data_IF_676591765147
#
_entry.id   IF_676591765147
#
_cell.length_a   1.000
_cell.length_b   1.000
_cell.length_c   1.000
_cell.angle_alpha   90.00
_cell.angle_beta   90.00
_cell.angle_gamma   90.00
#
_symmetry.space_group_name_H-M   'P 1'
#
loop_
_entity.id
_entity.type
_entity.pdbx_description
1 polymer ?
#
# COMPACT_ATOMS: atom_id res chain seq x y z
N UNK A 1 -0.43 -29.55 -7.35
CA UNK A 1 0.17 -28.70 -6.50
C UNK A 1 -0.83 -28.86 -5.34
N UNK A 2 -0.60 -29.36 -3.33
CA UNK A 2 -1.31 -29.29 -2.96
C UNK A 2 -2.24 -27.90 -2.58
N UNK A 3 -3.13 -27.60 -2.89
CA UNK A 3 -3.71 -26.24 -2.44
C UNK A 3 -3.64 -25.91 -0.98
N UNK A 4 -2.47 -25.36 -0.50
CA UNK A 4 -2.58 -24.65 0.77
C UNK A 4 -3.20 -23.80 1.13
N UNK A 5 -4.45 -24.16 2.08
CA UNK A 5 -5.52 -23.73 2.33
C UNK A 5 -5.08 -22.34 3.47
N UNK A 6 -5.21 -21.08 2.84
CA UNK A 6 -4.53 -19.98 4.31
C UNK A 6 -5.51 -19.25 4.57
N UNK A 7 -5.40 -18.85 5.48
CA UNK A 7 -6.18 -18.46 6.62
C UNK A 7 -6.13 -16.44 5.97
N UNK A 8 -7.18 -16.07 6.72
CA UNK A 8 -7.72 -14.43 6.43
C UNK A 8 -5.96 -13.49 6.32
N UNK A 9 -5.65 -13.74 7.34
CA UNK A 9 -4.38 -13.39 7.69
C UNK A 9 -2.94 -12.95 6.82
N UNK A 10 -3.37 -14.55 6.35
CA UNK A 10 -2.41 -15.03 5.52
C UNK A 10 -2.78 -14.18 4.07
N UNK A 11 -3.84 -14.13 3.66
CA UNK A 11 -4.54 -13.91 2.58
C UNK A 11 -3.91 -12.58 2.82
N UNK A 12 -3.95 -11.40 3.47
CA UNK A 12 -4.02 -10.15 3.58
C UNK A 12 -2.43 -9.54 3.58
N UNK A 13 -1.64 -10.63 3.86
CA UNK A 13 0.21 -10.32 4.47
C UNK A 13 0.55 -10.60 2.79
N UNK A 14 -0.13 -11.53 1.96
CA UNK A 14 -0.08 -11.50 0.67
C UNK A 14 -0.31 -10.51 -0.18
N UNK A 15 -1.46 -9.78 0.25
CA UNK A 15 -1.74 -8.57 -0.15
C UNK A 15 -0.94 -7.23 0.30
N UNK A 16 -0.51 -7.11 1.34
CA UNK A 16 0.26 -5.90 1.73
C UNK A 16 1.95 -5.88 1.27
N UNK A 17 2.08 -7.52 0.67
CA UNK A 17 3.26 -7.52 0.53
C UNK A 17 3.47 -7.99 -1.27
N UNK A 18 2.08 -7.44 -1.85
CA UNK A 18 2.40 -6.86 -3.49
C UNK A 18 2.02 -8.14 -3.98
N UNK A 19 1.57 -9.42 -3.74
CA UNK A 19 1.49 -11.04 -4.42
C UNK A 19 -0.20 -10.95 -4.45
N UNK A 20 -0.46 -10.30 -5.73
CA UNK A 20 -1.80 -9.85 -5.86
C UNK A 20 -2.30 -11.03 -6.92
N UNK A 21 -1.52 -12.08 -7.69
CA UNK A 21 -1.48 -13.11 -8.40
C UNK A 21 -1.79 -13.87 -7.43
N UNK A 22 -0.79 -14.59 -6.53
CA UNK A 22 -0.93 -15.24 -5.73
C UNK A 22 -2.27 -15.35 -4.87
N UNK A 23 -2.37 -13.98 -4.25
CA UNK A 23 -3.70 -14.33 -3.50
C UNK A 23 -5.01 -14.38 -4.45
N UNK A 24 -4.93 -14.29 -5.79
CA UNK A 24 -6.13 -14.54 -6.00
C UNK A 24 -6.41 -16.38 -6.26
N UNK A 25 -5.58 -16.82 -6.77
CA UNK A 25 -5.31 -18.08 -6.41
C UNK A 25 -5.79 -18.79 -5.36
N UNK A 26 -5.71 -18.33 -4.00
CA UNK A 26 -5.84 -19.16 -2.67
C UNK A 26 -7.65 -18.89 -2.97
N UNK A 27 -8.31 -20.01 -2.55
CA UNK A 27 -9.58 -20.28 -1.69
C UNK A 27 -9.66 -19.63 -0.43
N UNK A 28 -9.99 -18.45 -0.71
CA UNK A 28 -10.27 -17.67 1.04
C UNK A 28 -12.26 -17.73 1.25
N UNK A 29 -12.81 -18.66 0.76
CA UNK A 29 -14.33 -18.96 0.71
C UNK A 29 -15.02 -17.40 0.29
N UNK A 30 -16.09 -17.56 0.26
CA UNK A 30 -17.59 -16.31 -0.21
C UNK A 30 -17.77 -15.26 1.00
N UNK A 31 -16.92 -15.27 1.71
CA UNK A 31 -17.07 -14.18 3.03
C UNK A 31 -17.08 -12.87 2.18
N UNK A 32 -17.14 -11.64 3.15
CA UNK A 32 -17.38 -10.41 2.59
C UNK A 32 -15.99 -9.97 2.40
N UNK A 33 -15.34 -9.76 3.58
CA UNK A 33 -14.00 -9.86 3.41
C UNK A 33 -13.20 -10.32 2.43
N UNK A 34 -13.64 -11.68 1.90
CA UNK A 34 -12.63 -12.22 1.33
C UNK A 34 -12.59 -11.70 0.00
N UNK A 35 -14.01 -11.41 -0.36
CA UNK A 35 -14.13 -10.42 -1.60
C UNK A 35 -13.85 -9.26 -1.78
N UNK A 36 -13.70 -8.21 -1.01
CA UNK A 36 -13.03 -7.27 -0.81
C UNK A 36 -11.66 -7.23 -0.67
N UNK A 37 -11.15 -7.71 -0.02
CA UNK A 37 -9.58 -8.10 -0.56
C UNK A 37 -9.30 -8.75 -1.77
N UNK A 38 -10.11 -9.63 -2.30
CA UNK A 38 -9.89 -10.19 -3.82
C UNK A 38 -9.88 -9.30 -4.83
N UNK A 39 -11.62 -8.30 -4.85
CA UNK A 39 -11.59 -7.44 -5.50
C UNK A 39 -10.59 -6.28 -5.29
N UNK A 40 -9.89 -6.09 -3.99
CA UNK A 40 -8.90 -4.59 -4.74
C UNK A 40 -7.18 -5.81 -4.93
N UNK A 41 -6.80 -6.61 -4.97
CA UNK A 41 -6.07 -7.53 -5.33
C UNK A 41 -6.78 -7.71 -7.22
N UNK A 42 -7.33 -7.37 -7.40
CA UNK A 42 -8.05 -7.24 -8.70
C UNK A 42 -8.05 -6.41 -9.33
N UNK A 43 -7.77 -5.00 -8.78
CA UNK A 43 -8.13 -3.35 -9.58
C UNK A 43 -6.22 -3.48 -9.37
N UNK A 44 -5.12 -4.13 -8.37
CA UNK A 44 -4.09 -4.11 -8.77
C UNK A 44 -3.28 -4.41 -9.68
N UNK A 45 -3.95 -5.37 -9.95
CA UNK A 45 -3.63 -6.24 -11.70
C UNK A 45 -4.42 -5.77 -12.99
N UNK A 46 -5.15 -4.51 -12.70
CA UNK A 46 -5.43 -3.69 -13.86
C UNK A 46 -7.00 -4.86 -14.42
N UNK A 47 -7.38 -5.11 -13.65
CA UNK A 47 -8.67 -5.55 -13.75
C UNK A 47 -10.24 -4.80 -12.94
N UNK A 48 -9.79 -3.32 -12.79
CA UNK A 48 -10.69 -2.34 -12.63
C UNK A 48 -12.38 -2.43 -13.37
N UNK A 49 -12.47 -2.74 -14.61
CA UNK A 49 -13.42 -2.87 -15.42
C UNK A 49 -14.66 -4.07 -15.21
N UNK A 50 -13.88 -5.30 -14.86
CA UNK A 50 -14.45 -6.78 -14.60
C UNK A 50 -14.83 -6.20 -12.98
N UNK A 51 -14.18 -5.95 -12.45
CA UNK A 51 -14.78 -5.52 -10.76
C UNK A 51 -16.03 -5.01 -10.10
N UNK A 52 -15.79 -3.68 -11.46
CA UNK A 52 -17.33 -2.59 -11.58
C UNK A 52 -18.74 -3.59 -12.45
N UNK A 53 -18.07 -4.11 -13.17
CA UNK A 53 -19.31 -5.29 -13.80
C UNK A 53 -19.99 -5.98 -12.44
N UNK A 54 -18.79 -6.88 -11.74
CA UNK A 54 -19.41 -7.79 -10.90
C UNK A 54 -20.11 -7.21 -9.85
N UNK A 55 -19.71 -5.56 -9.22
CA UNK A 55 -20.37 -4.81 -8.04
C UNK A 55 -21.42 -4.44 -8.52
N UNK A 56 -21.90 -4.42 -9.71
CA UNK A 56 -23.05 -3.15 -10.32
C UNK A 56 -24.11 -3.10 -9.17
N UNK A 57 -24.76 -4.74 -9.01
CA UNK A 57 -25.94 -4.58 -7.88
C UNK A 57 -25.51 -4.83 -6.61
N UNK A 58 -24.18 -4.53 -6.54
CA UNK A 58 -23.80 -4.68 -4.54
C UNK A 58 -24.45 -3.21 -4.32
N UNK A 59 -25.19 -3.48 -3.01
CA UNK A 59 -25.31 -2.52 -1.93
C UNK A 59 -25.37 -2.05 -1.02
N UNK A 60 -24.52 -2.82 0.05
CA UNK A 60 -23.81 -3.19 1.28
C UNK A 60 -22.53 -2.15 1.14
N UNK A 61 -22.33 -1.26 1.80
CA UNK A 61 -21.38 -0.03 2.33
C UNK A 61 -20.42 -0.63 1.65
N UNK A 62 -19.68 -1.53 2.09
CA UNK A 62 -18.60 -1.95 1.96
C UNK A 62 -18.45 -2.56 0.41
N UNK A 63 -18.71 -2.82 -0.18
CA UNK A 63 -18.64 -3.05 -1.61
C UNK A 63 -19.22 -1.51 -2.47
N UNK A 64 -19.96 -0.88 -1.84
CA UNK A 64 -19.69 0.27 -2.49
C UNK A 64 -19.13 1.35 -2.21
N UNK A 65 -18.32 1.01 -0.58
CA UNK A 65 -16.82 1.76 -0.77
C UNK A 65 -15.72 1.23 -1.91
N UNK A 66 -15.71 -0.20 -2.40
CA UNK A 66 -14.48 -0.73 -2.87
C UNK A 66 -14.96 -0.12 -4.32
N UNK A 67 -16.47 0.03 -4.65
CA UNK A 67 -17.32 0.50 -6.28
C UNK A 67 -16.65 1.89 -6.70
N UNK A 68 -16.54 2.49 -5.59
CA UNK A 68 -16.42 4.22 -5.59
C UNK A 68 -14.77 4.65 -5.45
N UNK A 69 -14.05 3.60 -4.61
CA UNK A 69 -12.66 3.39 -4.85
C UNK A 69 -12.12 2.95 -6.37
N UNK A 70 -12.21 1.68 -7.07
CA UNK A 70 -12.49 1.28 -7.81
C UNK A 70 -12.68 2.40 -9.26
N UNK A 71 -13.88 3.35 -9.26
CA UNK A 71 -14.19 3.88 -9.86
C UNK A 71 -13.06 4.92 -9.86
N UNK A 72 -12.83 5.33 -8.78
CA UNK A 72 -11.48 6.58 -9.01
C UNK A 72 -10.19 6.50 -9.35
N UNK A 73 -9.95 5.11 -9.16
CA UNK A 73 -8.78 4.63 -9.29
C UNK A 73 -8.40 4.31 -11.30
N UNK A 74 -9.49 3.96 -11.32
CA UNK A 74 -10.00 3.53 -12.74
C UNK A 74 -9.81 5.21 -13.83
N UNK A 75 -10.10 6.30 -13.23
CA UNK A 75 -9.83 7.54 -13.39
C UNK A 75 -11.55 8.41 -13.87
N UNK A 76 -12.62 7.44 -13.43
CA UNK A 76 -13.77 8.01 -13.27
C UNK A 76 -13.82 8.61 -11.51
N UNK A 77 -12.76 10.16 -11.26
CA UNK A 77 -13.03 10.41 -9.87
C UNK A 77 -14.36 10.83 -9.43
N UNK A 78 -15.02 11.59 -10.57
CA UNK A 78 -16.19 12.17 -9.64
C UNK A 78 -17.35 11.27 -9.62
N UNK A 79 -17.58 10.31 -10.09
CA UNK A 79 -18.34 9.09 -9.93
C UNK A 79 -17.79 8.47 -8.20
N UNK A 80 -16.28 8.16 -8.35
CA UNK A 80 -15.82 7.08 -7.30
C UNK A 80 -15.83 8.45 -5.97
N UNK A 81 -15.20 9.31 -5.99
CA UNK A 81 -15.33 10.90 -4.57
C UNK A 81 -17.17 11.00 -4.70
N UNK A 82 -17.75 10.67 -4.88
CA UNK A 82 -18.86 11.10 -5.31
C UNK A 82 -19.76 9.44 -3.80
N UNK A 83 -19.47 8.47 -4.97
CA UNK A 83 -20.13 7.23 -4.10
C UNK A 83 -19.29 7.02 -2.78
N UNK A 84 -17.81 7.23 -2.75
CA UNK A 84 -17.42 7.32 -1.29
C UNK A 84 -17.70 8.36 -0.22
N UNK A 85 -18.49 9.58 -0.58
CA UNK A 85 -18.78 10.58 0.42
C UNK A 85 -19.90 10.02 0.36
N UNK A 86 -20.74 9.23 -0.07
CA UNK A 86 -22.00 8.72 0.32
C UNK A 86 -22.16 7.84 1.16
N UNK A 87 -21.30 7.29 0.93
CA UNK A 87 -20.69 5.69 1.61
C UNK A 87 -19.86 6.43 3.58
N UNK A 88 -19.15 7.03 3.21
CA UNK A 88 -19.01 7.91 4.44
C UNK A 88 -19.96 9.16 5.62
N UNK A 89 -21.12 9.58 4.67
CA UNK A 89 -21.76 9.89 5.49
C UNK A 89 -22.86 8.97 5.79
N UNK A 90 -23.34 7.86 4.91
CA UNK A 90 -23.92 6.97 5.57
C UNK A 90 -23.50 5.72 6.95
N UNK A 91 -22.12 5.67 6.32
CA UNK A 91 -21.37 4.26 7.54
C UNK A 91 -20.27 4.63 7.65
N UNK A 92 -20.08 6.08 7.98
CA UNK A 92 -18.75 5.89 8.39
C UNK A 92 -17.66 5.31 9.65
N UNK A 93 -18.33 4.84 10.34
CA UNK A 93 -17.72 3.75 11.25
C UNK A 93 -17.62 1.96 10.67
N UNK A 94 -17.68 2.15 9.61
CA UNK A 94 -17.62 0.70 8.97
C UNK A 94 -15.83 0.56 8.39
N UNK A 95 -15.57 -0.22 8.68
CA UNK A 95 -14.13 -0.85 8.37
C UNK A 95 -13.48 -0.22 7.03
N UNK A 96 -14.09 -0.90 5.99
CA UNK A 96 -14.06 -0.87 4.53
C UNK A 96 -13.85 0.67 3.83
N UNK A 97 -15.46 1.28 4.39
CA UNK A 97 -15.43 2.45 4.68
C UNK A 97 -14.39 3.63 4.99
N UNK A 98 -14.33 3.49 6.05
CA UNK A 98 -12.87 4.16 7.01
C UNK A 98 -11.61 3.71 5.72
N UNK A 99 -11.04 2.71 5.64
CA UNK A 99 -9.97 2.68 4.50
C UNK A 99 -10.02 3.03 3.48
N UNK A 100 -11.00 2.95 2.86
CA UNK A 100 -11.24 2.97 0.89
C UNK A 100 -11.32 4.46 1.26
N UNK A 101 -12.05 4.92 1.89
CA UNK A 101 -12.24 6.17 1.57
C UNK A 101 -12.01 6.87 2.66
N UNK A 102 -10.73 6.84 3.25
CA UNK A 102 -9.77 7.78 3.39
C UNK A 102 -9.00 7.65 2.75
N UNK A 103 -8.52 6.58 1.60
CA UNK A 103 -7.67 6.49 0.55
C UNK A 103 -8.21 7.53 0.05
N UNK A 104 -8.79 7.16 -0.57
CA UNK A 104 -9.72 8.67 -1.55
C UNK A 104 -9.25 9.74 -1.63
N UNK A 105 -10.01 10.28 0.22
CA UNK A 105 -9.01 11.45 0.96
C UNK A 105 -8.02 12.04 0.96
N UNK A 106 -7.22 11.08 1.19
CA UNK A 106 -5.20 11.00 1.10
C UNK A 106 -4.80 11.66 -0.32
N UNK A 107 -5.90 10.93 -0.99
CA UNK A 107 -5.19 10.83 -3.14
C UNK A 107 -5.98 12.59 -3.63
N UNK A 108 -6.84 12.75 -2.73
CA UNK A 108 -7.45 13.97 -3.05
C UNK A 108 -6.94 15.53 -2.27
N UNK A 109 -5.78 15.22 -0.99
CA UNK A 109 -5.05 15.78 -0.30
C UNK A 109 -6.12 16.53 0.79
N UNK A 110 -7.02 15.65 1.07
CA UNK A 110 -8.18 16.20 2.21
C UNK A 110 -7.75 15.38 3.36
N UNK A 111 -6.86 15.96 3.90
CA UNK A 111 -5.97 14.95 4.92
C UNK A 111 -6.62 15.51 6.39
N UNK A 112 -7.18 16.16 6.71
CA UNK A 112 -7.66 16.68 7.77
C UNK A 112 -9.63 15.67 7.70
N UNK A 113 -10.01 16.00 6.79
CA UNK A 113 -11.42 15.03 6.29
C UNK A 113 -10.55 13.31 6.52
N UNK A 114 -9.42 12.93 5.87
CA UNK A 114 -9.45 11.59 5.92
C UNK A 114 -8.74 10.96 7.51
N UNK A 115 -8.68 11.91 8.34
CA UNK A 115 -8.18 11.79 9.79
C UNK A 115 -8.85 11.60 10.51
N UNK A 116 -10.30 12.69 10.10
CA UNK A 116 -11.67 12.80 10.97
C UNK A 116 -11.90 11.48 10.86
N UNK A 117 -12.34 10.45 9.75
CA UNK A 117 -12.65 9.36 9.46
C UNK A 117 -12.00 8.35 10.07
N UNK A 118 -11.02 8.10 9.38
CA UNK A 118 -10.08 7.17 10.28
C UNK A 118 -9.87 7.58 11.58
N UNK A 119 -9.65 8.39 12.46
CA UNK A 119 -9.74 8.23 14.05
C UNK A 119 -10.61 7.53 14.49
N UNK A 120 -11.74 7.10 14.05
CA UNK A 120 -13.06 6.30 14.66
C UNK A 120 -12.28 4.73 14.12
N UNK A 121 -11.19 4.41 14.33
CA UNK A 121 -11.07 2.49 13.76
C UNK A 121 -11.13 2.23 15.28
N UNK A 122 -11.45 0.84 15.38
CA UNK A 122 -11.37 0.24 16.06
C UNK A 122 -10.13 -1.41 15.64
N UNK A 123 -9.37 -1.03 16.30
CA UNK A 123 -7.45 -1.71 16.08
C UNK A 123 -7.27 -2.04 14.66
N UNK A 124 -7.65 -1.53 13.75
CA UNK A 124 -7.85 -1.42 12.35
C UNK A 124 -6.73 -1.07 11.87
N UNK A 125 -5.14 -2.09 11.41
CA UNK A 125 -4.12 -1.84 11.11
C UNK A 125 -3.46 -1.17 9.55
N UNK A 126 -4.89 -1.22 9.07
CA UNK A 126 -4.72 -0.66 7.35
C UNK A 126 -5.29 0.94 7.71
N UNK A 127 -6.20 1.18 8.60
CA UNK A 127 -6.57 2.77 8.87
C UNK A 127 -5.20 3.55 9.93
N UNK A 128 -4.63 2.93 10.82
CA UNK A 128 -3.07 3.08 11.51
C UNK A 128 -2.14 3.56 10.54
N UNK A 129 -2.03 2.61 9.33
CA UNK A 129 -1.23 2.52 8.74
C UNK A 129 -1.53 3.81 7.67
N UNK A 130 -2.79 4.34 7.19
CA UNK A 130 -2.91 5.23 6.31
C UNK A 130 -2.86 6.49 7.66
N UNK A 131 -3.45 6.87 8.35
CA UNK A 131 -3.12 7.91 9.54
C UNK A 131 -1.59 7.90 9.08
N UNK A 132 -0.73 7.12 9.62
CA UNK A 132 0.75 7.58 9.64
C UNK A 132 1.36 8.58 7.87
N UNK A 133 1.06 7.16 7.19
CA UNK A 133 1.13 8.03 5.69
C UNK A 133 0.86 9.84 5.84
N UNK A 134 -0.70 10.03 6.22
CA UNK A 134 -0.81 11.27 6.25
C UNK A 134 0.13 12.36 6.84
N UNK A 135 0.37 11.84 8.67
CA UNK A 135 1.29 12.59 9.41
C UNK A 135 2.64 12.78 8.42
N UNK A 136 3.26 11.58 7.86
CA UNK A 136 4.40 12.01 6.99
C UNK A 136 4.21 12.90 6.24
N UNK A 137 3.20 12.99 5.28
CA UNK A 137 3.12 13.78 4.29
C UNK A 137 2.84 15.06 4.86
N UNK A 138 2.39 15.25 5.90
CA UNK A 138 2.19 16.63 6.33
C UNK A 138 3.10 17.02 7.13
N UNK A 139 4.51 16.77 7.02
CA UNK A 139 5.88 16.01 8.04
C UNK A 139 5.60 16.29 9.49
N UNK A 140 4.71 16.02 10.25
CA UNK A 140 4.27 15.51 11.40
C UNK A 140 4.94 14.16 11.95
N UNK A 141 5.98 14.22 11.67
CA UNK A 141 7.15 12.98 11.91
C UNK A 141 6.50 12.33 13.71
N UNK A 142 6.41 13.24 14.78
CA UNK A 142 6.37 12.86 16.16
C UNK A 142 4.53 12.76 16.34
N UNK A 143 3.68 12.93 15.59
CA UNK A 143 2.42 12.04 15.50
C UNK A 143 2.28 10.71 14.83
N UNK A 144 3.41 10.56 13.77
CA UNK A 144 3.55 9.89 13.48
C UNK A 144 4.27 7.96 14.10
N UNK A 145 5.37 8.68 14.43
CA UNK A 145 6.05 8.17 15.76
C UNK A 145 4.73 7.72 16.95
N UNK A 146 3.64 8.39 17.23
CA UNK A 146 2.96 8.43 18.67
C UNK A 146 1.77 7.46 18.06
N UNK A 147 0.98 7.45 17.31
CA UNK A 147 0.80 6.73 16.35
C UNK A 147 1.19 4.60 15.78
N UNK A 148 2.58 5.01 15.59
CA UNK A 148 2.87 3.56 15.58
C UNK A 148 2.91 2.77 16.95
N UNK A 149 3.44 3.77 17.50
CA UNK A 149 3.92 2.99 19.10
C UNK A 149 2.35 3.05 20.07
N UNK A 150 1.45 3.16 19.87
CA UNK A 150 0.36 2.75 20.02
C UNK A 150 -0.12 1.86 19.57
N UNK A 151 0.23 1.41 18.07
CA UNK A 151 -0.27 0.62 17.24
C UNK A 151 0.19 -0.89 17.94
N UNK A 152 1.87 -0.69 18.03
CA UNK A 152 2.53 -1.61 18.56
C UNK A 152 2.13 -2.71 19.71
N UNK A 153 1.04 -1.82 20.48
CA UNK A 153 0.75 -2.50 21.66
C UNK A 153 -0.26 -3.81 21.56
N UNK A 154 -0.70 -4.05 20.53
CA UNK A 154 -2.13 -4.85 19.84
C UNK A 154 -1.36 -5.53 18.96
N UNK A 155 -1.01 -5.28 18.30
CA UNK A 155 -0.06 -5.21 16.61
C UNK A 155 0.99 -5.64 15.83
N UNK A 156 2.36 -5.75 17.50
CA UNK A 156 3.42 -5.65 16.79
C UNK A 156 3.87 -6.87 15.74
N UNK A 157 3.39 -7.60 15.56
CA UNK A 157 4.06 -8.82 14.43
C UNK A 157 3.05 -8.77 12.97
N UNK A 158 2.39 -7.59 13.23
CA UNK A 158 1.75 -7.37 11.77
C UNK A 158 2.35 -6.49 10.77
N UNK A 159 2.52 -7.27 9.53
CA UNK A 159 3.37 -7.04 8.27
C UNK A 159 3.36 -5.43 8.47
N UNK A 160 1.82 -5.17 8.52
CA UNK A 160 1.30 -3.02 8.20
C UNK A 160 2.03 -2.29 9.40
N UNK A 161 1.91 -2.95 10.21
CA UNK A 161 2.66 -1.96 11.49
C UNK A 161 4.19 -2.11 11.11
N UNK A 162 5.27 -3.69 10.83
CA UNK A 162 6.35 -3.27 10.43
C UNK A 162 6.74 -1.89 9.09
N UNK A 163 5.66 -2.85 8.06
CA UNK A 163 6.22 -1.57 6.87
C UNK A 163 5.44 -0.11 7.46
N UNK A 164 4.86 0.00 8.12
CA UNK A 164 4.61 1.55 8.86
C UNK A 164 6.11 2.32 9.71
N UNK A 165 7.07 0.96 10.36
CA UNK A 165 7.96 1.44 10.82
C UNK A 165 8.99 1.73 9.71
N UNK A 166 9.00 0.82 8.48
CA UNK A 166 9.79 1.26 7.67
C UNK A 166 9.94 2.35 6.78
N UNK A 167 8.44 2.78 6.60
CA UNK A 167 8.26 4.38 6.19
C UNK A 167 8.60 5.57 7.02
N UNK A 168 8.89 5.29 8.47
CA UNK A 168 8.49 6.52 9.25
C UNK A 168 10.40 6.52 9.72
N UNK A 169 11.26 5.21 9.61
CA UNK A 169 12.79 5.11 9.51
C UNK A 169 13.22 6.31 7.82
N UNK A 170 13.12 5.35 6.80
CA UNK A 170 13.18 6.08 6.09
C UNK A 170 13.33 7.71 5.61
N UNK A 171 11.76 8.10 6.45
CA UNK A 171 11.06 9.46 6.77
C UNK A 171 12.65 10.27 7.55
N UNK A 172 13.20 9.54 8.53
CA UNK A 172 14.29 10.40 9.22
C UNK A 172 15.57 10.21 8.83
N UNK A 173 15.36 9.25 7.95
CA UNK A 173 16.86 8.90 7.14
C UNK A 173 18.38 8.48 8.04
N UNK A 174 19.36 8.84 7.32
CA UNK A 174 20.74 8.27 7.99
C UNK A 174 20.79 6.91 8.79
N UNK A 175 21.28 6.65 9.60
CA UNK A 175 20.65 5.49 10.37
C UNK A 175 20.05 4.49 10.69
N UNK A 176 18.86 5.31 10.95
CA UNK A 176 17.69 4.75 10.98
C UNK A 176 17.15 3.77 9.80
N UNK A 177 17.49 4.04 8.70
CA UNK A 177 17.14 3.04 7.03
C UNK A 177 17.81 1.87 7.48
N UNK A 178 18.20 1.83 8.11
CA UNK A 178 18.92 0.45 8.69
C UNK A 178 18.14 -0.65 8.61
N UNK A 179 17.25 0.35 9.56
CA UNK A 179 15.65 -1.01 9.83
C UNK A 179 15.29 -1.02 8.73
N UNK A 180 14.65 -0.45 8.05
CA UNK A 180 14.02 -0.23 7.16
C UNK A 180 14.31 -1.05 6.14
N UNK A 181 15.78 -1.39 5.07
CA UNK A 181 16.80 -2.12 4.95
C UNK A 181 16.17 -3.41 5.44
N UNK A 182 16.27 -3.87 6.36
CA UNK A 182 15.95 -5.27 7.00
C UNK A 182 14.78 -5.70 6.70
N UNK A 183 13.76 -5.09 7.31
CA UNK A 183 12.62 -4.98 7.04
C UNK A 183 12.02 -5.30 5.58
N UNK A 184 12.24 -4.86 4.01
CA UNK A 184 12.20 -4.48 3.38
C UNK A 184 13.13 -5.90 2.58
N UNK A 185 14.32 -6.28 2.80
CA UNK A 185 14.95 -7.66 2.89
C UNK A 185 14.61 -8.97 3.21
N UNK A 186 13.73 -8.66 4.11
CA UNK A 186 12.91 -9.92 5.26
C UNK A 186 12.04 -10.40 4.18
N UNK A 187 10.71 -9.07 3.58
CA UNK A 187 9.62 -9.09 2.75
C UNK A 187 10.03 -9.67 1.22
N UNK A 188 11.28 -9.40 0.72
CA UNK A 188 11.87 -9.31 -0.11
C UNK A 188 12.31 -10.49 -0.37
N UNK A 189 13.19 -11.66 0.43
CA UNK A 189 13.35 -12.89 0.56
C UNK A 189 11.92 -14.14 0.16
N UNK A 190 10.94 -13.57 0.89
CA UNK A 190 9.79 -14.62 0.90
C UNK A 190 9.20 -14.68 -0.15
N UNK A 191 8.70 -13.17 -1.48
CA UNK A 191 8.37 -13.25 -2.67
C UNK A 191 8.69 -11.79 -2.75
N UNK A 192 9.75 -12.28 -4.05
CA UNK A 192 10.08 -10.48 -4.72
C UNK A 192 9.62 -9.89 -5.40
N UNK A 193 8.68 -8.68 -5.16
CA UNK A 193 8.66 -8.06 -6.47
C UNK A 193 9.09 -6.38 -6.33
N UNK A 194 8.21 -5.83 -7.09
CA UNK A 194 8.26 -4.36 -7.77
C UNK A 194 7.91 -3.33 -6.50
N UNK A 195 7.17 -3.95 -5.37
CA UNK A 195 7.28 -3.02 -4.16
C UNK A 195 8.01 -3.29 -3.09
N UNK A 196 8.52 -4.74 -2.70
CA UNK A 196 9.69 -4.98 -1.78
C UNK A 196 10.75 -4.21 -1.96
N UNK A 197 11.28 -4.54 -3.43
CA UNK A 197 12.54 -4.63 -4.20
C UNK A 197 12.69 -2.80 -3.93
N UNK A 198 11.68 -2.41 -4.56
CA UNK A 198 11.80 -0.57 -4.42
C UNK A 198 12.19 -0.01 -3.00
N UNK A 199 11.33 -0.53 -1.98
CA UNK A 199 11.50 -0.34 -0.67
C UNK A 199 12.61 -0.87 -0.19
N UNK A 200 13.47 -1.76 -0.53
CA UNK A 200 14.96 -1.79 -0.03
C UNK A 200 15.98 -0.82 -1.13
N UNK A 201 16.00 -0.83 -2.27
CA UNK A 201 16.58 -0.09 -3.18
C UNK A 201 16.59 1.52 -2.23
N UNK A 202 15.30 1.90 -2.15
CA UNK A 202 15.14 3.40 -1.40
C UNK A 202 16.32 2.86 0.06
N UNK A 203 16.08 2.24 1.02
CA UNK A 203 16.84 1.92 2.03
C UNK A 203 18.48 1.65 1.57
N UNK A 204 18.76 1.01 0.63
CA UNK A 204 20.16 1.03 -0.09
C UNK A 204 20.36 2.37 -0.11
N UNK A 205 20.15 3.18 -0.88
CA UNK A 205 19.96 4.56 -1.33
C UNK A 205 20.18 5.60 -0.13
N UNK A 206 19.60 5.76 0.62
CA UNK A 206 19.49 6.15 1.77
C UNK A 206 20.90 5.70 2.96
N UNK A 207 21.44 4.62 2.74
CA UNK A 207 22.34 4.24 3.74
C UNK A 207 23.51 4.35 2.63
N UNK A 208 23.52 5.31 1.67
CA UNK A 208 24.59 5.37 0.78
C UNK A 208 25.54 4.06 -0.06
N UNK A 209 24.80 2.95 -0.45
CA UNK A 209 24.76 1.83 -0.86
C UNK A 209 24.35 1.86 -2.48
N UNK A 210 25.06 2.53 -3.16
CA UNK A 210 24.34 3.47 -3.94
C UNK A 210 24.39 2.27 -5.50
N UNK A 211 26.08 1.17 -5.22
CA UNK A 211 25.91 0.00 -6.39
C UNK A 211 24.92 -0.95 -6.15
N UNK A 212 24.90 -1.21 -4.59
CA UNK A 212 23.78 -2.14 -4.17
C UNK A 212 22.36 -1.65 -4.93
N UNK A 213 21.87 -0.40 -4.39
CA UNK A 213 20.53 -0.48 -5.09
C UNK A 213 20.43 0.13 -6.61
N UNK A 214 21.36 0.30 -7.26
CA UNK A 214 21.30 0.05 -8.55
C UNK A 214 20.97 -1.09 -9.42
N UNK A 215 21.72 -1.98 -8.47
CA UNK A 215 21.13 -3.38 -8.97
C UNK A 215 19.62 -4.06 -8.59
N UNK A 216 19.21 -4.01 -7.36
CA UNK A 216 18.19 -3.91 -6.74
C UNK A 216 17.40 -3.66 -7.92
N UNK A 217 17.43 -1.89 -8.08
CA UNK A 217 16.60 -1.02 -9.05
C UNK A 217 16.66 -2.30 -10.76
N UNK A 218 17.51 -2.73 -10.94
CA UNK A 218 17.30 -3.28 -12.20
C UNK A 218 16.97 -4.48 -12.33
N UNK A 219 16.77 -5.63 -11.22
CA UNK A 219 15.78 -6.54 -10.85
C UNK A 219 14.27 -5.83 -10.65
N UNK A 220 14.25 -4.69 -10.19
CA UNK A 220 12.73 -4.31 -10.29
C UNK A 220 12.28 -4.07 -11.90
N UNK A 221 12.97 -3.08 -12.59
CA UNK A 221 12.73 -3.06 -14.10
C UNK A 221 12.80 -4.03 -14.63
N UNK A 222 13.39 -5.21 -14.40
CA UNK A 222 13.45 -6.45 -15.15
C UNK A 222 11.82 -7.00 -15.02
N UNK A 223 11.45 -6.61 -13.82
CA UNK A 223 9.63 -7.62 -13.25
C UNK A 223 8.99 -6.57 -13.71
N UNK A 224 9.08 -5.14 -13.67
CA UNK A 224 8.58 -4.28 -14.17
C UNK A 224 8.85 -3.14 -15.17
N UNK A 225 8.81 -3.22 -15.96
CA UNK A 225 9.55 -2.31 -16.82
C UNK A 225 9.36 -0.77 -16.95
N UNK A 226 7.97 -0.55 -16.99
CA UNK A 226 7.32 0.60 -16.59
C UNK A 226 6.91 1.34 -15.08
N UNK A 227 7.75 0.87 -14.11
CA UNK A 227 7.33 0.89 -12.52
C UNK A 227 8.26 2.26 -12.82
N UNK A 228 7.07 3.33 -12.24
CA UNK A 228 7.30 4.80 -12.17
C UNK A 228 7.81 5.09 -10.91
N UNK A 229 7.96 4.47 -9.99
CA UNK A 229 9.04 4.69 -8.54
C UNK A 229 10.38 4.28 -8.62
N UNK A 230 10.16 2.81 -9.34
CA UNK A 230 11.64 2.08 -9.67
C UNK A 230 12.18 3.62 -10.90
N UNK A 231 11.61 3.75 -11.60
CA UNK A 231 12.33 4.30 -12.78
C UNK A 231 13.08 6.03 -11.70
N UNK A 232 11.99 6.19 -11.07
CA UNK A 232 12.21 7.72 -10.41
C UNK A 232 13.82 7.57 -9.63
N UNK A 233 14.31 6.16 -9.18
CA UNK A 233 14.83 6.04 -7.73
C UNK A 233 16.05 6.03 -8.55
N UNK A 234 16.07 4.98 -10.46
CA UNK A 234 17.07 4.36 -10.97
C UNK A 234 17.59 5.89 -11.75
N UNK A 235 17.10 6.64 -11.85
CA UNK A 235 17.48 8.27 -12.79
C UNK A 235 17.84 9.01 -10.97
N UNK A 236 17.60 9.03 -10.00
CA UNK A 236 18.32 9.24 -8.57
C UNK A 236 19.67 8.28 -8.56
N UNK A 237 19.59 7.38 -8.59
CA UNK A 237 20.73 6.27 -8.15
C UNK A 237 22.34 6.79 -9.11
N UNK A 238 21.78 6.67 -10.44
CA UNK A 238 22.72 6.90 -11.62
C UNK A 238 23.34 8.48 -11.43
N UNK A 239 22.41 9.42 -11.25
CA UNK A 239 23.14 10.52 -11.04
C UNK A 239 24.14 10.64 -9.78
N UNK A 240 24.13 10.22 -9.04
CA UNK A 240 24.77 10.05 -8.02
C UNK A 240 25.97 9.03 -8.01
N UNK A 241 25.97 8.02 -9.16
CA UNK A 241 27.09 7.32 -8.94
C UNK A 241 27.73 8.15 -10.66
N UNK A 242 27.13 8.66 -11.01
CA UNK A 242 27.76 10.21 -11.82
C UNK A 242 27.80 8.93 -13.52
N UNK A 243 26.42 8.41 -13.33
CA UNK A 243 26.61 7.37 -14.76
C UNK A 243 24.59 8.45 -15.75
N UNK A 244 25.09 7.65 -17.07
CA UNK A 244 23.83 8.69 -17.95
C UNK A 244 22.84 8.33 -17.23
N UNK A 245 21.58 8.97 -17.50
CA UNK A 245 20.42 9.20 -16.82
C UNK A 245 19.56 8.87 -17.94
N UNK A 246 19.90 9.08 -19.32
CA UNK A 246 18.93 9.32 -20.98
C UNK A 246 18.31 7.64 -20.96
N UNK A 247 18.68 7.05 -20.56
CA UNK A 247 18.39 5.45 -20.66
C UNK A 247 17.24 5.10 -19.56
N UNK A 248 16.71 6.17 -18.84
CA UNK A 248 15.72 5.88 -18.12
C UNK A 248 14.63 6.92 -18.67
N UNK A 249 14.58 7.97 -19.55
CA UNK A 249 13.73 8.82 -19.62
C UNK A 249 12.89 8.13 -21.28
N UNK A 250 12.47 7.74 -21.85
CA UNK A 250 11.98 6.90 -22.96
C UNK A 250 10.49 7.53 -22.58
#
# INVERSE_FOLDING_TARGET
MMDIEIDFFQARNLFYQGCFNLLLEKDLGENQAARILKGRAQRMLGKGNEILWELKNETTPEFLALRGWVLYEEGDKEQGISEIRSCISTSSKNATVQVLGGHVLYREEQYEEALELLKGHSENVEAVALIIQIFLKENQLKEAQKELEIARTWASDDIIIQLSEAWIDLYKGGQAALNSFYIYEELAQTTPNSLTLTGQAVAELQLGRLEDAEETLAQVLTLTPHDGDALANAIVTATLLGKDTSVYIE
#
